data_IF_296969375845
#
_entry.id   IF_296969375845
#
_cell.length_a   1.000
_cell.length_b   1.000
_cell.length_c   1.000
_cell.angle_alpha   90.00
_cell.angle_beta   90.00
_cell.angle_gamma   90.00
#
_symmetry.space_group_name_H-M   'P 1'
#
loop_
_entity.id
_entity.type
_entity.pdbx_description
1 polymer ?
#
# COMPACT_ATOMS: atom_id res chain seq x y z
N UNK A 1 34.30 -67.97 34.01
CA UNK A 1 33.39 -69.54 33.87
C UNK A 1 32.35 -68.70 32.78
N UNK A 2 32.63 -70.18 31.83
CA UNK A 2 31.56 -70.22 30.62
C UNK A 2 31.51 -69.58 29.19
N UNK A 3 31.97 -69.66 28.41
CA UNK A 3 31.49 -69.95 27.20
C UNK A 3 30.78 -69.06 26.26
N UNK A 4 31.50 -68.03 25.21
CA UNK A 4 31.30 -68.01 24.01
C UNK A 4 29.54 -68.18 23.28
N UNK A 5 29.21 -67.23 22.25
CA UNK A 5 28.80 -67.97 21.28
C UNK A 5 29.56 -66.46 19.92
N UNK A 6 30.07 -66.66 18.90
CA UNK A 6 30.42 -66.12 17.62
C UNK A 6 29.35 -65.47 16.75
N UNK A 7 29.48 -64.65 15.95
CA UNK A 7 28.52 -64.24 14.70
C UNK A 7 27.75 -63.21 14.59
N UNK A 8 28.04 -62.13 13.94
CA UNK A 8 27.79 -62.07 12.20
C UNK A 8 28.35 -60.20 12.09
N UNK A 9 29.17 -60.61 11.38
CA UNK A 9 29.53 -59.27 10.51
C UNK A 9 28.01 -58.73 9.87
N UNK A 10 28.11 -57.22 10.11
CA UNK A 10 26.90 -56.68 8.61
C UNK A 10 27.72 -55.36 8.39
N UNK A 11 28.29 -55.21 7.51
CA UNK A 11 28.52 -53.42 6.85
C UNK A 11 27.19 -53.24 6.76
N UNK A 12 26.87 -51.69 7.28
CA UNK A 12 25.75 -50.68 7.40
C UNK A 12 26.41 -49.72 7.01
N UNK A 13 27.05 -48.82 6.27
CA UNK A 13 26.63 -47.41 5.96
C UNK A 13 25.73 -46.63 6.56
N UNK A 14 25.48 -45.62 7.04
CA UNK A 14 24.44 -44.52 6.82
C UNK A 14 24.24 -43.41 8.18
N UNK A 15 24.89 -42.44 8.40
CA UNK A 15 24.44 -41.43 8.44
C UNK A 15 24.64 -41.25 10.42
N UNK A 16 25.48 -40.70 10.64
CA UNK A 16 24.82 -39.30 11.83
C UNK A 16 26.19 -37.70 11.49
N UNK A 17 26.36 -37.06 10.09
CA UNK A 17 27.14 -36.00 10.26
C UNK A 17 25.98 -34.92 11.53
N UNK A 18 26.73 -34.94 12.94
CA UNK A 18 26.44 -34.25 14.05
C UNK A 18 27.05 -32.95 13.95
N UNK A 19 26.15 -31.96 14.01
CA UNK A 19 25.83 -30.83 14.17
C UNK A 19 27.02 -30.10 14.83
N UNK A 20 27.81 -29.06 13.86
CA UNK A 20 28.47 -27.99 14.83
C UNK A 20 28.00 -26.37 14.24
N UNK A 21 27.41 -25.82 14.69
CA UNK A 21 26.63 -24.64 15.36
C UNK A 21 27.23 -23.51 14.72
N UNK A 22 26.64 -23.38 13.82
CA UNK A 22 26.98 -21.52 13.33
C UNK A 22 25.94 -20.39 13.63
N UNK A 23 25.84 -19.49 14.69
CA UNK A 23 24.85 -19.03 15.21
C UNK A 23 24.85 -18.10 14.16
N UNK A 24 23.85 -17.82 13.05
CA UNK A 24 23.55 -16.92 11.98
C UNK A 24 22.35 -16.12 13.16
N UNK A 25 22.80 -14.97 13.64
CA UNK A 25 21.72 -13.73 13.94
C UNK A 25 20.70 -13.49 13.00
N UNK A 26 19.55 -14.36 12.71
CA UNK A 26 18.09 -13.62 11.59
C UNK A 26 17.85 -12.91 12.71
N UNK A 27 18.41 -11.49 12.46
CA UNK A 27 17.64 -10.24 12.48
C UNK A 27 16.98 -10.29 11.54
N UNK A 28 15.82 -10.84 12.55
CA UNK A 28 13.96 -10.73 12.08
C UNK A 28 13.77 -8.97 11.64
N UNK A 29 14.23 -8.34 11.05
CA UNK A 29 13.94 -6.65 10.67
C UNK A 29 12.40 -7.05 10.43
N UNK A 30 11.39 -6.83 11.58
CA UNK A 30 10.05 -6.60 11.46
C UNK A 30 9.75 -4.90 10.60
N UNK A 31 10.01 -5.56 9.15
CA UNK A 31 8.78 -4.77 8.12
C UNK A 31 7.78 -4.69 8.57
N UNK A 32 7.48 -4.09 9.38
CA UNK A 32 6.15 -3.51 9.55
C UNK A 32 6.13 -2.57 8.13
N UNK A 33 5.67 -2.78 7.03
CA UNK A 33 5.47 -2.74 5.79
C UNK A 33 3.81 -2.20 6.12
N UNK A 34 3.60 -1.09 7.04
CA UNK A 34 2.00 -0.21 6.81
C UNK A 34 2.35 0.85 5.89
N UNK A 35 2.41 0.90 4.53
CA UNK A 35 2.13 1.65 3.85
C UNK A 35 2.27 1.35 2.78
N UNK A 36 1.10 0.89 1.54
CA UNK A 36 1.25 0.47 0.57
C UNK A 36 2.14 1.31 -0.59
N UNK A 37 2.50 0.48 -1.85
CA UNK A 37 3.21 0.77 -3.21
C UNK A 37 3.34 2.36 -3.24
N UNK A 38 4.44 3.06 -2.93
CA UNK A 38 4.37 4.45 -3.36
C UNK A 38 4.93 4.61 -5.01
N UNK A 39 4.31 4.57 -5.77
CA UNK A 39 4.62 5.17 -7.06
C UNK A 39 4.89 6.53 -7.04
N UNK A 40 5.67 6.89 -8.19
CA UNK A 40 5.91 8.14 -8.91
C UNK A 40 4.88 8.28 -10.45
N UNK A 41 5.20 9.31 -10.12
CA UNK A 41 3.65 10.12 -11.30
C UNK A 41 4.38 11.03 -11.98
N UNK A 42 4.13 10.68 -13.44
CA UNK A 42 4.86 12.24 -14.24
C UNK A 42 3.98 13.06 -13.85
N UNK A 43 4.70 14.33 -13.77
CA UNK A 43 4.23 15.89 -13.15
C UNK A 43 4.65 16.48 -14.65
N UNK A 44 3.66 16.32 -15.65
CA UNK A 44 3.59 17.10 -16.61
C UNK A 44 3.08 18.67 -16.25
N UNK A 45 3.77 19.45 -16.68
CA UNK A 45 3.09 21.16 -16.28
C UNK A 45 2.38 21.40 -15.13
N UNK A 46 2.96 20.40 -14.28
CA UNK A 46 2.39 20.57 -12.79
C UNK A 46 1.06 19.64 -12.73
N UNK A 47 0.72 19.03 -14.08
CA UNK A 47 -0.43 18.03 -13.29
C UNK A 47 0.29 16.31 -13.01
N UNK A 48 -0.96 16.09 -11.89
CA UNK A 48 -0.38 14.34 -11.98
C UNK A 48 -0.98 13.36 -12.80
N UNK A 49 -0.12 12.70 -13.49
CA UNK A 49 -0.22 11.60 -14.58
C UNK A 49 -0.16 10.31 -14.36
N UNK A 50 -1.36 9.68 -13.84
CA UNK A 50 -0.88 8.37 -13.55
C UNK A 50 -1.26 7.06 -14.67
N UNK A 51 -0.82 6.20 -14.75
CA UNK A 51 -0.34 5.46 -15.62
C UNK A 51 -1.20 4.25 -15.95
N UNK A 52 -2.33 3.92 -15.91
CA UNK A 52 -3.19 2.87 -15.68
C UNK A 52 -2.55 1.12 -15.47
N UNK A 53 -1.62 1.23 -16.50
CA UNK A 53 -0.64 -0.39 -16.43
C UNK A 53 -0.11 -0.33 -15.62
N UNK A 54 -0.06 0.88 -14.49
CA UNK A 54 0.86 0.65 -13.17
C UNK A 54 0.01 0.50 -12.10
N UNK A 55 -1.47 0.81 -12.27
CA UNK A 55 -2.48 0.31 -11.14
C UNK A 55 -2.82 -0.95 -10.91
N UNK A 56 -2.61 -1.86 -10.24
CA UNK A 56 -3.20 -3.26 -9.60
C UNK A 56 -4.32 -2.90 -8.58
N UNK A 57 -4.85 -4.46 -7.95
CA UNK A 57 -5.66 -4.63 -7.50
C UNK A 57 -5.25 -4.12 -6.11
N UNK A 58 -4.09 -3.82 -5.31
CA UNK A 58 -3.52 -3.50 -4.44
C UNK A 58 -3.14 -1.65 -3.93
N UNK A 59 -4.41 -1.28 -3.50
CA UNK A 59 -3.77 -0.02 -3.73
C UNK A 59 -2.25 0.79 -3.58
N UNK A 60 -2.31 1.92 -4.87
CA UNK A 60 -0.83 3.00 -5.08
C UNK A 60 -1.14 3.82 -5.05
N UNK A 61 0.05 4.23 -3.92
CA UNK A 61 0.01 5.77 -3.28
C UNK A 61 0.87 6.67 -4.13
N UNK A 62 0.55 7.89 -4.60
CA UNK A 62 0.98 8.74 -5.39
C UNK A 62 1.32 10.04 -4.73
N UNK A 63 2.70 10.16 -4.27
CA UNK A 63 3.09 11.60 -3.67
C UNK A 63 2.36 13.12 -4.82
N UNK A 64 2.00 13.99 -4.12
CA UNK A 64 2.04 15.51 -4.61
C UNK A 64 2.21 16.26 -4.02
N UNK A 65 3.43 17.65 -4.72
CA UNK A 65 3.13 18.71 -3.67
C UNK A 65 2.88 19.71 -4.71
N UNK A 66 1.66 20.72 -3.56
CA UNK A 66 1.55 21.98 -4.62
C UNK A 66 1.33 23.54 -3.05
N UNK A 67 2.34 24.27 -3.66
CA UNK A 67 2.81 25.56 -3.00
C UNK A 67 3.24 24.96 -1.61
N UNK A 68 4.16 24.05 -1.65
CA UNK A 68 4.83 23.72 0.01
C UNK A 68 4.06 22.91 0.33
N UNK A 69 2.93 22.12 0.31
CA UNK A 69 1.37 21.54 0.55
C UNK A 69 1.77 20.20 0.36
N UNK A 70 2.37 19.16 1.17
CA UNK A 70 2.14 17.98 0.82
C UNK A 70 0.97 17.06 0.46
N UNK A 71 1.03 16.40 -0.37
CA UNK A 71 -0.93 15.89 -0.67
C UNK A 71 -0.46 14.42 -1.36
N UNK A 72 -0.97 13.52 -1.20
CA UNK A 72 -0.97 12.20 -1.99
C UNK A 72 -2.58 12.05 -2.51
N UNK A 73 -2.24 10.96 -3.44
CA UNK A 73 -3.67 10.67 -4.36
C UNK A 73 -3.03 8.73 -3.68
N UNK A 74 -4.27 8.07 -3.73
CA UNK A 74 -4.07 6.82 -3.95
C UNK A 74 -5.12 6.08 -5.34
N UNK A 75 -4.65 5.26 -6.00
CA UNK A 75 -5.17 4.97 -7.04
C UNK A 75 -5.56 3.09 -6.54
N UNK A 76 -6.63 2.88 -6.91
CA UNK A 76 -6.91 1.02 -6.82
C UNK A 76 -7.44 0.87 -8.00
N UNK A 77 -7.37 -0.17 -8.65
CA UNK A 77 -7.78 -0.99 -9.88
C UNK A 77 -9.00 -2.18 -8.93
N UNK A 78 -10.71 -1.92 -9.22
CA UNK A 78 -11.42 -2.18 -8.68
C UNK A 78 -11.54 -3.57 -9.59
N UNK A 79 -12.77 -4.36 -9.10
CA UNK A 79 -13.06 -5.91 -10.00
C UNK A 79 -13.71 -5.41 -11.31
N UNK A 80 -14.40 -4.59 -11.24
CA UNK A 80 -15.39 -4.04 -12.32
C UNK A 80 -14.27 -3.55 -13.51
N UNK A 81 -12.92 -3.88 -13.25
CA UNK A 81 -12.24 -2.93 -14.44
C UNK A 81 -11.75 -1.47 -13.94
N UNK A 82 -12.54 -0.99 -13.69
CA UNK A 82 -12.12 0.08 -13.19
C UNK A 82 -11.31 0.86 -12.67
N UNK A 83 -10.55 2.28 -13.03
CA UNK A 83 -9.06 2.51 -12.05
C UNK A 83 -10.08 3.65 -10.86
N UNK A 84 -9.85 3.21 -9.74
CA UNK A 84 -10.62 4.58 -9.00
C UNK A 84 -9.69 5.21 -8.32
N UNK A 85 -9.68 6.44 -7.69
CA UNK A 85 -9.09 7.56 -7.48
C UNK A 85 -9.65 8.02 -6.64
N UNK A 86 -8.57 8.38 -5.47
CA UNK A 86 -9.09 9.38 -4.25
C UNK A 86 -7.64 10.24 -3.35
N UNK A 87 -8.13 11.43 -2.68
CA UNK A 87 -7.08 11.51 -1.86
C UNK A 87 -6.59 10.97 -0.66
N UNK A 88 -5.49 10.99 -0.38
CA UNK A 88 -5.01 10.42 0.64
C UNK A 88 -5.35 10.87 2.35
N UNK A 89 -6.50 11.28 2.59
CA UNK A 89 -7.28 11.86 3.33
C UNK A 89 -8.88 11.21 3.61
N UNK A 90 -9.73 11.20 4.73
CA UNK A 90 -10.94 11.02 5.05
C UNK A 90 -12.12 12.29 5.23
N UNK A 91 -13.07 12.44 3.99
CA UNK A 91 -13.81 13.54 4.38
C UNK A 91 -14.26 14.30 5.32
N UNK A 92 -14.25 13.71 6.64
CA UNK A 92 -14.26 13.87 7.78
C UNK A 92 -13.58 13.69 8.76
N UNK A 93 -12.39 13.32 8.84
CA UNK A 93 -11.26 13.32 9.55
C UNK A 93 -9.71 13.78 9.29
N UNK A 94 -10.12 14.19 8.04
CA UNK A 94 -8.85 15.11 7.83
C UNK A 94 -8.08 16.20 8.63
N UNK A 95 -8.93 17.37 9.63
CA UNK A 95 -8.50 17.97 10.14
C UNK A 95 -7.97 17.35 11.22
N UNK A 96 -7.81 16.43 11.65
CA UNK A 96 -7.25 15.46 12.94
C UNK A 96 -5.48 15.69 12.36
N UNK A 97 -5.45 15.72 11.25
CA UNK A 97 -4.20 15.37 10.41
C UNK A 97 -3.68 13.61 10.42
N UNK A 98 -4.92 13.06 11.17
CA UNK A 98 -4.71 11.38 11.11
C UNK A 98 -5.83 10.64 10.01
N UNK A 99 -6.48 11.75 9.28
CA UNK A 99 -7.55 11.25 8.17
C UNK A 99 -6.78 10.55 7.38
N UNK A 100 -5.77 9.89 7.29
CA UNK A 100 -5.08 9.36 5.98
C UNK A 100 -5.20 7.42 6.07
N UNK A 101 -4.85 7.03 5.19
CA UNK A 101 -5.02 5.49 4.63
C UNK A 101 -3.37 5.07 4.73
N UNK A 102 -3.31 3.96 5.84
CA UNK A 102 -2.02 2.64 5.23
C UNK A 102 -3.11 1.28 4.76
N UNK A 103 -1.85 0.71 4.37
CA UNK A 103 -3.00 -0.93 3.68
C UNK A 103 -2.42 -1.80 5.24
N UNK A 104 -3.78 -2.97 4.84
CA UNK A 104 -3.71 -3.85 5.49
C UNK A 104 -3.75 -4.94 4.26
N UNK A 105 -2.90 -5.58 4.14
CA UNK A 105 -3.18 -6.43 2.85
C UNK A 105 -3.64 -5.45 1.71
N UNK A 106 -4.88 -5.71 0.75
CA UNK A 106 -5.47 -4.73 0.32
C UNK A 106 -6.78 -3.81 0.38
N UNK A 107 -6.75 -3.82 2.03
CA UNK A 107 -7.72 -3.04 2.62
C UNK A 107 -7.05 -1.68 3.00
N UNK A 108 -7.21 -0.37 2.62
CA UNK A 108 -7.46 0.97 2.80
C UNK A 108 -7.93 1.14 4.84
N UNK A 109 -6.94 1.52 5.59
CA UNK A 109 -7.49 1.76 6.80
C UNK A 109 -7.09 3.02 7.47
N UNK A 110 -7.91 3.85 7.87
CA UNK A 110 -8.48 5.45 8.55
C UNK A 110 -6.86 5.41 9.39
N UNK A 111 -6.26 6.04 9.75
CA UNK A 111 -5.39 6.07 10.85
C UNK A 111 -6.04 6.69 12.06
N UNK A 112 -7.07 7.78 11.74
CA UNK A 112 -8.01 8.26 12.75
C UNK A 112 -8.89 6.94 13.13
N UNK A 113 -10.03 7.05 12.57
CA UNK A 113 -11.38 5.99 13.43
C UNK A 113 -11.09 4.37 13.09
N UNK A 114 -10.21 4.29 12.20
CA UNK A 114 -10.09 2.38 12.09
C UNK A 114 -10.51 2.41 10.89
N UNK A 115 -12.16 3.19 9.91
CA UNK A 115 -12.28 2.56 9.26
C UNK A 115 -12.17 2.11 8.02
N UNK A 116 -12.38 0.73 7.45
CA UNK A 116 -11.87 0.18 6.51
C UNK A 116 -12.53 0.21 4.94
N UNK A 117 -11.67 -0.02 3.38
CA UNK A 117 -12.33 0.22 2.63
C UNK A 117 -11.72 -1.01 1.51
N UNK A 118 -12.39 -1.36 1.07
CA UNK A 118 -11.62 -2.07 -0.65
C UNK A 118 -11.65 -1.13 -1.56
N UNK A 119 -11.33 -2.20 -2.87
CA UNK A 119 -11.21 -1.37 -3.91
C UNK A 119 -12.25 -0.54 -4.18
N UNK A 120 -13.91 -1.32 -4.32
CA UNK A 120 -15.27 -1.12 -4.78
C UNK A 120 -15.60 -0.12 -4.00
N UNK A 121 -15.16 0.44 -2.98
CA UNK A 121 -16.10 1.58 -2.12
C UNK A 121 -15.13 2.68 -2.26
N UNK A 122 -13.99 3.00 -3.16
CA UNK A 122 -13.13 4.40 -3.72
C UNK A 122 -13.66 4.72 -4.66
N UNK A 123 -14.08 6.01 -4.56
CA UNK A 123 -14.58 6.85 -4.98
C UNK A 123 -15.99 6.58 -5.33
N UNK A 124 -16.84 6.03 -4.86
CA UNK A 124 -18.33 6.22 -4.78
C UNK A 124 -19.16 6.47 -3.73
N UNK A 125 -18.74 6.83 -2.50
CA UNK A 125 -19.88 7.08 -1.48
C UNK A 125 -19.22 9.16 -1.12
N UNK A 126 -20.26 9.48 -1.08
CA UNK A 126 -20.31 10.94 -1.10
C UNK A 126 -20.81 11.50 0.65
N UNK A 127 -19.76 12.39 1.62
CA UNK A 127 -20.43 12.13 2.79
C UNK A 127 -19.97 11.14 3.89
N UNK A 128 -19.64 11.52 5.07
CA UNK A 128 -19.10 10.82 6.65
C UNK A 128 -17.79 10.34 6.47
N UNK A 129 -17.85 8.87 6.98
CA UNK A 129 -16.72 8.50 6.62
C UNK A 129 -15.69 7.93 5.61
N UNK A 130 -15.22 8.73 4.60
CA UNK A 130 -14.59 8.03 3.48
C UNK A 130 -13.39 8.32 3.14
N UNK A 131 -12.82 7.80 2.21
CA UNK A 131 -11.76 8.88 1.19
C UNK A 131 -12.35 9.81 0.65
N UNK A 132 -11.60 11.04 0.40
CA UNK A 132 -12.13 12.10 -0.41
C UNK A 132 -11.67 11.42 -2.18
N UNK A 133 -12.70 11.40 -2.85
CA UNK A 133 -13.11 10.92 -3.87
C UNK A 133 -12.66 11.30 -5.00
N UNK A 134 -11.48 11.21 -5.99
CA UNK A 134 -11.52 12.07 -7.24
C UNK A 134 -12.38 11.68 -8.45
N UNK A 135 -13.51 11.89 -8.54
CA UNK A 135 -14.75 11.64 -9.62
C UNK A 135 -14.32 12.29 -11.22
N UNK A 136 -14.80 11.60 -12.13
CA UNK A 136 -14.83 12.32 -13.52
C UNK A 136 -14.72 13.79 -13.69
N UNK A 137 -15.31 14.64 -12.99
CA UNK A 137 -15.32 16.06 -13.01
C UNK A 137 -13.73 16.60 -12.72
N UNK A 138 -13.17 15.90 -11.80
CA UNK A 138 -11.84 16.27 -11.44
C UNK A 138 -10.56 15.24 -12.08
N UNK A 139 -10.94 14.87 -12.86
CA UNK A 139 -10.03 13.97 -13.38
C UNK A 139 -10.44 13.80 -15.29
N UNK A 140 -9.59 13.94 -16.23
CA UNK A 140 -9.40 13.55 -17.70
C UNK A 140 -9.04 11.99 -17.15
N UNK A 141 -9.53 11.00 -18.23
CA UNK A 141 -9.00 9.80 -18.24
C UNK A 141 -9.25 9.46 -20.23
N UNK A 142 -7.92 8.84 -19.93
CA UNK A 142 -7.56 7.87 -21.37
C UNK A 142 -7.84 6.42 -21.37
N UNK A 143 -7.40 6.07 -22.02
CA UNK A 143 -7.35 4.50 -22.34
C UNK A 143 -6.01 3.92 -21.61
N UNK A 144 -4.77 4.81 -21.79
CA UNK A 144 -3.77 4.33 -20.86
C UNK A 144 -3.30 5.39 -19.68
N UNK A 145 -4.50 6.59 -19.62
CA UNK A 145 -3.70 7.55 -18.60
C UNK A 145 -5.00 8.13 -17.51
N UNK A 146 -4.92 8.48 -16.51
CA UNK A 146 -5.82 9.20 -15.42
C UNK A 146 -4.84 10.43 -15.23
N UNK A 147 -4.79 12.20 -15.51
CA UNK A 147 -4.86 13.16 -15.79
C UNK A 147 -5.47 14.24 -14.56
N UNK A 148 -4.66 14.68 -13.76
CA UNK A 148 -5.39 15.67 -12.97
C UNK A 148 -4.60 16.74 -12.58
N UNK A 149 -5.84 17.99 -12.92
CA UNK A 149 -4.88 19.12 -13.55
C UNK A 149 -4.17 19.88 -11.85
N UNK A 150 -2.92 20.97 -12.07
CA UNK A 150 -2.54 21.49 -11.49
C UNK A 150 -3.45 21.82 -10.42
N UNK A 151 -4.88 22.95 -11.09
CA UNK A 151 -5.24 23.73 -9.91
C UNK A 151 -6.17 23.12 -9.15
N UNK A 152 -6.44 21.79 -9.39
CA UNK A 152 -7.25 21.10 -8.45
C UNK A 152 -6.49 20.47 -7.38
N UNK A 153 -5.32 20.48 -7.52
CA UNK A 153 -4.46 20.21 -6.18
C UNK A 153 -4.45 21.78 -5.38
N UNK A 154 -4.34 22.80 -5.94
CA UNK A 154 -4.21 24.19 -5.42
C UNK A 154 -5.53 24.11 -4.65
N UNK A 155 -6.89 24.22 -5.40
CA UNK A 155 -7.91 24.39 -4.68
C UNK A 155 -8.06 23.25 -3.47
N UNK A 156 -7.52 22.22 -3.60
CA UNK A 156 -7.58 20.89 -2.21
C UNK A 156 -6.89 20.90 -1.24
N UNK A 157 -5.77 21.73 -1.30
CA UNK A 157 -4.91 21.75 -0.36
C UNK A 157 -4.92 21.96 1.09
N UNK A 158 -6.46 22.36 1.39
CA UNK A 158 -7.04 22.74 2.59
C UNK A 158 -7.18 21.36 3.33
N UNK A 159 -7.67 20.27 2.83
CA UNK A 159 -7.54 19.19 2.99
C UNK A 159 -6.75 18.43 3.88
N UNK A 160 -5.58 18.57 3.45
CA UNK A 160 -4.09 18.36 3.60
C UNK A 160 -3.28 19.38 4.52
N UNK A 161 -4.10 20.17 5.02
CA UNK A 161 -3.64 21.42 5.79
C UNK A 161 -2.58 20.68 7.63
N UNK A 162 -3.23 19.59 7.94
CA UNK A 162 -2.69 19.34 9.22
C UNK A 162 -2.62 17.61 9.17
N UNK A 163 -1.92 17.22 7.34
CA UNK A 163 -1.54 16.04 7.74
C UNK A 163 -0.09 15.45 8.00
N UNK A 164 -0.42 14.19 8.61
CA UNK A 164 0.56 14.02 9.66
C UNK A 164 1.06 12.30 8.80
N UNK A 165 0.82 12.22 7.55
CA UNK A 165 1.01 11.14 6.88
C UNK A 165 2.15 10.47 7.13
#
# INVERSE_FOLDING_TARGET
MKKKKRLFLVLGAVVVAGAAAAAVLLGRARSSAVGGPVKSAQQASGDLVIQKSEVSSTPSFYPYEADGTKMEVLAVRAPDGSVRTAFNTCQVCYSSGRGYYRLDGDTLVCQNCGNRFTADQVERQRGGCNPVGITREYKAETDGTITMKKDFFEQTRQIFANWKS
#
